data_IF_396556507704
#
_entry.id   IF_396556507704
#
_cell.length_a   1.000
_cell.length_b   1.000
_cell.length_c   1.000
_cell.angle_alpha   90.00
_cell.angle_beta   90.00
_cell.angle_gamma   90.00
#
_symmetry.space_group_name_H-M   'P 1'
#
loop_
_entity.id
_entity.type
_entity.pdbx_description
1 polymer ?
#
# COMPACT_ATOMS: atom_id res chain seq x y z
N UNK A 1 -1.07 -16.92 3.79
CA UNK A 1 -0.69 -15.94 5.15
C UNK A 1 0.37 -15.36 4.43
N UNK A 2 1.21 -14.20 4.30
CA UNK A 2 2.42 -13.48 3.92
C UNK A 2 3.35 -12.93 5.16
N UNK A 3 4.84 -13.52 4.68
CA UNK A 3 6.06 -13.36 6.12
C UNK A 3 7.15 -12.48 5.07
N UNK A 4 7.07 -11.49 5.64
CA UNK A 4 7.09 -10.17 4.54
C UNK A 4 7.64 -8.91 5.50
N UNK A 5 8.43 -8.42 5.16
CA UNK A 5 9.45 -7.44 5.78
C UNK A 5 8.62 -5.83 5.31
N UNK A 6 8.14 -4.85 6.04
CA UNK A 6 7.85 -3.64 6.45
C UNK A 6 8.11 -2.79 4.64
N UNK A 7 9.53 -2.44 5.17
CA UNK A 7 10.15 -1.87 4.06
C UNK A 7 10.19 -2.58 2.53
N UNK A 8 10.11 -4.15 2.58
CA UNK A 8 10.15 -4.75 1.11
C UNK A 8 8.77 -4.64 0.63
N UNK A 9 7.85 -4.37 1.21
CA UNK A 9 6.32 -4.30 1.04
C UNK A 9 6.02 -2.83 0.23
N UNK A 10 6.68 -1.84 0.95
CA UNK A 10 6.47 -0.59 0.35
C UNK A 10 7.36 -0.26 -0.70
N UNK A 11 8.58 -0.78 -0.65
CA UNK A 11 9.44 -0.23 -1.82
C UNK A 11 9.09 -1.35 -3.16
N UNK A 12 8.21 -2.23 -2.86
CA UNK A 12 7.78 -3.12 -4.12
C UNK A 12 6.45 -2.46 -4.87
N UNK A 13 5.42 -2.14 -3.34
CA UNK A 13 4.15 -0.59 -4.26
C UNK A 13 4.67 0.24 -5.00
N UNK A 14 5.82 1.11 -4.43
CA UNK A 14 7.13 2.33 -4.72
C UNK A 14 7.05 1.88 -6.21
N UNK A 15 7.40 0.73 -6.73
CA UNK A 15 8.41 0.24 -7.70
C UNK A 15 7.58 -0.16 -8.87
N UNK A 16 6.27 -1.14 -8.28
CA UNK A 16 5.25 -1.89 -9.21
C UNK A 16 3.90 -0.77 -8.81
N UNK A 17 3.28 -0.50 -8.15
CA UNK A 17 2.57 0.24 -8.43
C UNK A 17 2.59 1.57 -7.97
N UNK A 18 3.31 2.44 -8.19
CA UNK A 18 3.30 3.84 -7.74
C UNK A 18 2.05 4.96 -7.76
N UNK A 19 1.25 4.68 -8.45
CA UNK A 19 0.29 5.20 -7.77
C UNK A 19 -0.82 4.81 -7.04
N UNK A 20 -0.78 3.59 -6.75
CA UNK A 20 -1.47 3.13 -5.15
C UNK A 20 -0.41 3.85 -4.34
N UNK A 21 0.53 3.57 -4.44
CA UNK A 21 1.90 4.02 -3.29
C UNK A 21 1.12 5.77 -2.77
N UNK A 22 1.20 6.10 -3.56
CA UNK A 22 0.89 7.39 -3.81
C UNK A 22 0.02 8.31 -2.90
N UNK A 23 -1.06 7.19 -3.17
CA UNK A 23 -2.45 7.51 -3.15
C UNK A 23 -2.64 7.46 -1.50
N UNK A 24 -2.01 6.05 -1.34
CA UNK A 24 -2.37 5.12 0.17
C UNK A 24 -1.41 6.42 1.38
N UNK A 25 -0.30 7.17 0.51
CA UNK A 25 0.85 7.59 1.74
C UNK A 25 -0.32 9.16 1.76
N UNK A 26 -0.29 10.03 0.59
CA UNK A 26 -1.76 10.53 1.12
C UNK A 26 -2.52 10.65 1.65
N UNK A 27 -3.38 9.52 1.45
CA UNK A 27 -4.22 8.93 2.43
C UNK A 27 -3.96 9.33 3.99
N UNK A 28 -2.71 8.55 4.55
CA UNK A 28 -2.43 8.22 5.23
C UNK A 28 -1.30 9.74 6.41
N UNK A 29 -1.23 10.57 5.37
CA UNK A 29 -0.77 12.08 5.14
C UNK A 29 -1.55 12.63 6.09
N UNK A 30 -2.53 12.73 5.48
CA UNK A 30 -3.85 13.61 5.36
C UNK A 30 -5.25 13.04 6.72
N UNK A 31 -4.57 11.19 7.57
CA UNK A 31 -5.27 11.20 7.90
C UNK A 31 -5.78 11.36 9.71
N UNK A 32 -6.99 10.83 10.13
CA UNK A 32 -7.26 12.02 11.25
C UNK A 32 -7.13 10.68 12.27
N UNK A 33 -6.24 11.16 13.61
CA UNK A 33 -5.90 10.25 14.64
C UNK A 33 -6.95 10.11 15.55
N UNK A 34 -7.37 9.54 16.43
CA UNK A 34 -8.10 9.67 17.39
C UNK A 34 -8.35 8.01 17.97
N UNK A 35 -8.06 7.92 19.22
CA UNK A 35 -8.39 6.88 20.20
C UNK A 35 -7.23 5.45 19.69
N UNK A 36 -6.16 5.90 18.87
CA UNK A 36 -5.17 4.59 18.75
C UNK A 36 -5.98 4.62 17.25
N UNK A 37 -6.89 5.57 16.68
CA UNK A 37 -7.37 4.98 15.39
C UNK A 37 -6.89 5.46 14.35
N UNK A 38 -6.45 5.38 13.28
CA UNK A 38 -6.49 6.36 12.36
C UNK A 38 -7.33 6.16 11.23
N UNK A 39 -7.98 7.05 10.76
CA UNK A 39 -9.01 7.48 9.94
C UNK A 39 -8.37 8.13 8.43
N UNK A 40 -8.53 7.07 7.46
CA UNK A 40 -7.93 7.61 6.33
C UNK A 40 -8.48 8.80 5.37
N UNK A 41 -7.95 9.61 4.88
CA UNK A 41 -8.72 10.95 4.28
C UNK A 41 -9.20 9.51 2.93
N UNK A 42 -10.91 9.62 2.71
CA UNK A 42 -11.54 9.19 2.04
C UNK A 42 -11.58 9.58 0.40
N UNK A 43 -11.12 10.97 0.38
CA UNK A 43 -10.78 11.29 -1.26
C UNK A 43 -9.47 11.14 -2.05
N UNK A 44 -8.43 10.35 -0.77
CA UNK A 44 -7.16 10.75 -1.04
C UNK A 44 -6.84 8.77 -1.33
N UNK A 45 -7.70 8.27 -0.59
CA UNK A 45 -7.63 6.83 -0.56
C UNK A 45 -8.41 5.53 -1.65
N UNK A 46 -10.02 6.80 -2.00
CA UNK A 46 -10.86 6.29 -3.02
C UNK A 46 -10.04 6.50 -4.87
N UNK A 47 -9.09 7.33 -4.48
CA UNK A 47 -7.92 7.01 -5.88
C UNK A 47 -6.95 6.20 -6.10
N UNK A 48 -6.90 5.42 -5.43
CA UNK A 48 -6.28 3.96 -5.26
C UNK A 48 -6.97 3.09 -5.88
N UNK A 49 -6.19 2.03 -6.67
CA UNK A 49 -6.65 1.53 -7.25
C UNK A 49 -7.26 0.58 -6.50
N UNK A 50 -8.16 -0.47 -6.72
CA UNK A 50 -8.83 -1.45 -6.27
C UNK A 50 -8.13 -2.82 -6.89
N UNK A 51 -7.22 -3.25 -6.15
CA UNK A 51 -6.48 -4.46 -6.40
C UNK A 51 -5.69 -5.12 -5.09
N UNK A 52 -6.35 -6.80 -5.26
CA UNK A 52 -5.45 -7.47 -4.81
C UNK A 52 -3.74 -7.41 -4.45
N UNK A 53 -3.54 -7.92 -3.66
CA UNK A 53 -2.08 -7.77 -3.09
C UNK A 53 -1.73 -8.81 -4.31
N UNK A 54 -1.75 -10.00 -4.27
CA UNK A 54 -1.27 -10.93 -5.09
C UNK A 54 -1.21 -10.24 -6.60
N UNK A 55 -2.06 -9.75 -6.98
CA UNK A 55 -1.99 -9.13 -8.07
C UNK A 55 -1.15 -7.81 -8.63
N UNK A 56 -1.06 -7.32 -7.31
CA UNK A 56 -0.35 -5.87 -7.03
C UNK A 56 1.22 -6.32 -7.38
N UNK A 57 1.70 -6.96 -6.65
CA UNK A 57 2.61 -7.50 -5.85
C UNK A 57 3.52 -8.97 -6.28
N UNK A 58 2.62 -9.85 -5.69
CA UNK A 58 3.01 -11.27 -6.06
C UNK A 58 3.69 -11.36 -7.29
N UNK A 59 2.86 -11.30 -8.20
CA UNK A 59 2.73 -11.80 -9.52
C UNK A 59 3.77 -10.72 -10.30
N UNK A 60 4.21 -9.59 -9.81
CA UNK A 60 5.21 -8.64 -10.68
C UNK A 60 6.40 -8.73 -9.85
N UNK A 61 6.76 -9.29 -8.99
CA UNK A 61 8.00 -9.56 -7.88
C UNK A 61 8.42 -10.95 -8.77
N UNK A 62 9.48 -10.61 -9.73
CA UNK A 62 10.06 -11.79 -10.09
C UNK A 62 10.96 -12.55 -9.10
N UNK A 63 11.66 -11.43 -7.60
CA UNK A 63 12.35 -12.48 -6.47
C UNK A 63 11.75 -12.24 -5.46
N UNK A 64 10.82 -12.87 -5.16
CA UNK A 64 10.36 -13.91 -4.19
C UNK A 64 11.15 -15.11 -3.64
N UNK A 65 12.03 -14.23 -3.02
CA UNK A 65 13.17 -15.12 -2.32
C UNK A 65 12.03 -15.24 -0.81
N UNK A 66 11.50 -16.14 -0.46
CA UNK A 66 10.82 -16.94 0.55
C UNK A 66 12.06 -17.24 1.46
#
# INVERSE_FOLDING_TARGET
MFYLRKDSIINNFKKYQPNIYRNCNKAVTKAKYKSNVYYLNKQAFTKATAKSFDYAILEKTKDIKL
#
